data_IF_302462070141
#
_entry.id   IF_302462070141
#
_cell.length_a   1.000
_cell.length_b   1.000
_cell.length_c   1.000
_cell.angle_alpha   90.00
_cell.angle_beta   90.00
_cell.angle_gamma   90.00
#
_symmetry.space_group_name_H-M   'P 1'
#
loop_
_entity.id
_entity.type
_entity.pdbx_description
1 polymer ?
#
# COMPACT_ATOMS: atom_id res chain seq x y z
N UNK A 1 2.85 7.48 30.49
CA UNK A 1 1.64 6.57 30.63
C UNK A 1 0.34 7.81 30.22
N UNK A 2 -0.14 7.33 28.94
CA UNK A 2 -1.76 8.08 28.66
C UNK A 2 -2.35 6.81 28.86
N UNK A 3 -3.76 7.06 29.39
CA UNK A 3 -5.16 6.40 29.15
C UNK A 3 -5.69 6.55 27.61
N UNK A 4 -5.71 5.68 26.71
CA UNK A 4 -6.58 5.54 25.23
C UNK A 4 -7.91 4.65 25.19
N UNK A 5 -8.44 4.98 24.21
CA UNK A 5 -9.44 3.88 23.79
C UNK A 5 -9.25 3.77 22.76
N UNK A 6 -9.05 2.29 22.39
CA UNK A 6 -8.84 1.72 21.41
C UNK A 6 -10.25 0.74 20.91
N UNK A 7 -10.21 1.18 19.69
CA UNK A 7 -11.60 0.26 19.02
C UNK A 7 -11.20 0.01 17.36
N UNK A 8 -11.47 -1.32 17.40
CA UNK A 8 -10.67 -2.51 16.31
C UNK A 8 -12.13 -3.17 16.16
N UNK A 9 -12.20 -3.07 14.16
CA UNK A 9 -12.92 -3.30 13.70
C UNK A 9 -13.15 -5.36 13.81
N UNK A 10 -13.78 -5.70 14.08
CA UNK A 10 -13.96 -7.05 14.35
C UNK A 10 -14.85 -8.44 13.02
N UNK A 11 -14.05 -8.87 12.70
CA UNK A 11 -15.05 -9.58 11.41
C UNK A 11 -14.36 -11.40 11.55
N UNK A 12 -15.33 -11.98 12.34
CA UNK A 12 -14.90 -13.46 11.92
C UNK A 12 -16.04 -14.67 10.67
N UNK A 13 -15.94 -14.60 9.47
CA UNK A 13 -16.78 -15.11 8.38
C UNK A 13 -17.47 -16.36 8.86
N UNK A 14 -17.05 -17.21 9.22
CA UNK A 14 -17.36 -18.78 10.15
C UNK A 14 -18.10 -18.66 11.66
N UNK A 15 -18.48 -17.40 11.96
CA UNK A 15 -18.99 -16.97 13.07
C UNK A 15 -20.17 -15.64 13.57
N UNK A 16 -19.65 -14.50 12.59
CA UNK A 16 -20.48 -13.33 12.93
C UNK A 16 -21.50 -12.95 11.02
N UNK A 17 -22.30 -12.82 11.50
CA UNK A 17 -23.14 -12.77 10.37
C UNK A 17 -22.88 -10.86 9.61
N UNK A 18 -22.13 -10.04 10.15
CA UNK A 18 -21.52 -8.73 10.28
C UNK A 18 -20.50 -7.59 11.25
N UNK A 19 -19.86 -7.48 10.56
CA UNK A 19 -18.91 -6.77 11.16
C UNK A 19 -19.25 -5.55 12.04
N UNK A 20 -18.56 -5.94 13.57
CA UNK A 20 -18.76 -5.49 14.58
C UNK A 20 -17.82 -4.47 15.13
N UNK A 21 -17.83 -3.51 16.44
CA UNK A 21 -16.59 -2.81 16.61
C UNK A 21 -16.05 -3.16 18.10
N UNK A 22 -15.00 -3.50 18.66
CA UNK A 22 -14.76 -4.50 19.85
C UNK A 22 -14.19 -3.00 20.43
N UNK A 23 -13.71 -2.74 21.81
CA UNK A 23 -13.25 -1.72 22.45
C UNK A 23 -12.54 -2.07 23.50
N UNK A 24 -11.00 -1.64 24.36
CA UNK A 24 -10.97 -1.30 25.29
C UNK A 24 -10.41 0.39 25.91
N UNK A 25 -10.07 0.26 27.13
CA UNK A 25 -9.43 1.46 27.15
C UNK A 25 -8.55 0.69 28.30
N UNK A 26 -6.86 1.24 28.50
CA UNK A 26 -5.89 0.76 29.00
C UNK A 26 -4.98 2.08 28.97
N UNK A 27 -4.35 1.62 29.85
CA UNK A 27 -2.61 2.91 29.95
C UNK A 27 -1.78 2.16 29.35
N UNK A 28 -0.99 3.27 28.25
CA UNK A 28 -0.03 2.79 27.63
C UNK A 28 0.93 3.66 27.19
N UNK A 29 2.61 3.85 27.49
CA UNK A 29 3.23 4.95 26.87
C UNK A 29 2.95 5.76 25.32
N UNK A 30 2.74 6.98 25.43
CA UNK A 30 2.54 7.64 23.81
C UNK A 30 3.54 7.57 23.01
N UNK A 31 5.04 7.08 23.44
CA UNK A 31 6.09 6.55 22.65
C UNK A 31 5.35 5.19 21.96
N UNK A 32 4.69 4.31 22.40
CA UNK A 32 4.22 2.99 21.88
C UNK A 32 3.84 2.87 20.23
N UNK A 33 3.79 2.29 19.68
CA UNK A 33 3.60 1.91 18.07
C UNK A 33 1.97 1.17 18.64
N UNK A 34 1.33 1.55 17.61
CA UNK A 34 -0.09 1.14 17.07
C UNK A 34 0.09 -0.19 16.98
N UNK A 35 1.01 -0.92 16.62
CA UNK A 35 0.89 -2.90 16.55
C UNK A 35 1.22 -3.24 17.69
N UNK A 36 2.19 -2.20 18.99
CA UNK A 36 2.12 -2.77 19.91
C UNK A 36 0.86 -3.26 20.87
N UNK A 37 0.36 -1.85 21.02
CA UNK A 37 -1.38 -2.10 21.88
C UNK A 37 -1.97 -2.92 20.88
N UNK A 38 -1.64 -3.74 19.89
CA UNK A 38 -2.83 -4.52 19.10
C UNK A 38 -2.09 -5.80 19.82
N UNK A 39 -0.90 -6.39 20.06
CA UNK A 39 -0.24 -7.38 20.66
C UNK A 39 -0.82 -7.46 21.96
N UNK A 40 -0.56 -6.30 22.68
CA UNK A 40 -0.81 -6.23 24.11
C UNK A 40 -2.09 -6.74 24.21
N UNK A 41 -3.38 -5.81 23.19
CA UNK A 41 -4.61 -6.38 23.35
C UNK A 41 -4.69 -7.75 23.20
N UNK A 42 -4.34 -8.67 22.13
CA UNK A 42 -4.53 -9.84 21.58
C UNK A 42 -3.83 -10.50 23.25
N UNK A 43 -2.78 -10.19 23.02
CA UNK A 43 -1.82 -11.37 24.38
C UNK A 43 -2.33 -11.07 25.92
N UNK A 44 -3.09 -10.23 26.47
CA UNK A 44 -3.42 -9.95 27.60
C UNK A 44 -4.41 -9.62 27.65
N UNK A 45 -5.25 -9.16 27.00
CA UNK A 45 -6.84 -8.75 27.06
C UNK A 45 -8.16 -9.90 27.15
N UNK A 46 -8.87 -10.11 27.88
CA UNK A 46 -9.78 -10.99 27.57
C UNK A 46 -10.81 -11.13 26.12
N UNK A 47 -11.06 -12.01 25.80
CA UNK A 47 -12.13 -11.70 24.27
C UNK A 47 -11.12 -11.52 23.39
N UNK A 48 -9.68 -11.03 23.55
CA UNK A 48 -8.84 -10.28 22.16
C UNK A 48 -7.79 -11.27 21.55
N UNK A 49 -8.09 -12.85 22.23
CA UNK A 49 -7.06 -13.93 21.85
C UNK A 49 -7.07 -14.25 20.47
N UNK A 50 -8.49 -13.90 20.33
CA UNK A 50 -8.69 -14.67 18.79
C UNK A 50 -8.48 -13.41 17.45
N UNK A 51 -8.07 -12.03 17.92
CA UNK A 51 -7.85 -10.87 16.94
C UNK A 51 -6.91 -11.29 15.92
N UNK A 52 -7.70 -10.78 14.65
CA UNK A 52 -6.72 -11.18 13.22
C UNK A 52 -6.00 -9.86 12.80
N UNK A 53 -4.96 -9.86 12.98
CA UNK A 53 -3.57 -8.93 12.01
C UNK A 53 -2.56 -9.46 11.42
N UNK A 54 -1.73 -8.81 10.37
CA UNK A 54 -0.55 -9.49 9.83
C UNK A 54 0.33 -8.27 10.39
N UNK A 55 1.53 -8.47 10.73
CA UNK A 55 2.56 -7.79 11.61
C UNK A 55 4.28 -8.84 11.41
N UNK A 56 5.09 -8.49 9.96
CA UNK A 56 6.06 -9.17 10.23
C UNK A 56 7.65 -8.36 10.58
N UNK A 57 7.80 -7.57 10.13
CA UNK A 57 9.03 -6.92 10.33
C UNK A 57 9.09 -5.89 11.13
N UNK A 58 8.36 -5.15 12.05
CA UNK A 58 7.97 -4.44 12.26
C UNK A 58 8.67 -2.97 12.57
N UNK A 59 9.31 -2.88 11.27
CA UNK A 59 10.20 -2.30 10.98
C UNK A 59 10.14 -1.03 9.77
N UNK A 60 8.47 -0.74 9.18
CA UNK A 60 8.27 -0.37 8.23
C UNK A 60 8.64 -0.73 6.62
N UNK A 61 9.04 -1.73 6.96
CA UNK A 61 10.13 -2.50 5.34
C UNK A 61 8.82 -3.43 4.68
N UNK A 62 8.40 -4.09 5.48
CA UNK A 62 7.35 -5.14 4.80
C UNK A 62 6.07 -5.42 4.74
N UNK A 63 5.35 -3.70 4.99
CA UNK A 63 4.26 -3.31 4.44
C UNK A 63 2.92 -4.31 4.72
N UNK A 64 3.13 -5.59 5.81
CA UNK A 64 2.19 -6.43 6.01
C UNK A 64 1.02 -5.74 7.25
N UNK A 65 1.68 -4.84 7.97
CA UNK A 65 0.91 -4.08 8.65
C UNK A 65 -0.49 -2.63 8.59
N UNK A 66 -0.56 -2.83 7.51
CA UNK A 66 -1.10 -1.64 6.36
C UNK A 66 -2.51 -1.48 7.01
N UNK A 67 -2.68 -0.77 7.88
CA UNK A 67 -4.13 -0.75 8.42
C UNK A 67 -5.08 0.86 8.46
N UNK A 68 -6.26 0.72 8.37
CA UNK A 68 -6.78 2.29 8.51
C UNK A 68 -7.12 2.40 10.15
N UNK A 69 -6.44 3.78 10.33
CA UNK A 69 -5.96 3.98 11.57
C UNK A 69 -6.63 5.61 11.48
N UNK A 70 -7.79 5.90 12.57
CA UNK A 70 -8.57 7.22 12.53
C UNK A 70 -8.91 7.91 11.15
N UNK A 71 -9.07 6.86 10.23
CA UNK A 71 -9.52 6.91 8.66
C UNK A 71 -8.84 6.92 7.86
N UNK A 72 -7.26 6.77 8.28
CA UNK A 72 -5.87 7.24 7.45
C UNK A 72 -5.44 5.89 7.84
N UNK A 73 -5.02 5.32 6.20
CA UNK A 73 -4.16 4.33 5.71
C UNK A 73 -2.36 4.50 6.45
N UNK A 74 -2.06 3.52 7.14
CA UNK A 74 -1.11 4.05 7.55
C UNK A 74 -0.09 2.36 8.18
N UNK A 75 1.24 2.08 8.10
CA UNK A 75 1.43 1.44 8.64
C UNK A 75 1.53 1.41 10.28
N UNK A 76 0.91 0.38 10.83
CA UNK A 76 0.82 0.39 12.67
C UNK A 76 2.10 0.08 13.12
N UNK A 77 3.12 -0.64 12.59
CA UNK A 77 4.47 -0.32 13.46
C UNK A 77 4.95 1.11 12.99
N UNK A 78 4.69 1.86 11.96
CA UNK A 78 4.98 3.22 12.18
C UNK A 78 4.37 4.67 13.03
N UNK A 79 2.95 4.10 13.45
CA UNK A 79 2.03 5.24 13.62
C UNK A 79 2.09 4.83 15.42
N UNK A 80 2.70 6.10 15.82
CA UNK A 80 2.79 6.02 17.59
C UNK A 80 1.31 6.58 18.26
N UNK A 81 1.32 6.22 19.30
CA UNK A 81 0.08 6.74 20.12
C UNK A 81 0.14 8.30 20.17
N UNK A 82 1.05 8.43 20.07
CA UNK A 82 0.90 10.14 20.42
C UNK A 82 0.59 10.68 19.27
N UNK A 83 1.02 10.23 17.83
CA UNK A 83 0.66 11.07 16.86
C UNK A 83 -1.05 10.49 16.44
N UNK A 84 -1.43 9.97 17.50
CA UNK A 84 -3.43 9.73 16.56
C UNK A 84 -3.82 9.81 17.78
N UNK A 85 -3.63 10.32 18.90
CA UNK A 85 -4.32 10.60 20.46
C UNK A 85 -4.94 9.54 20.89
N UNK A 86 -5.56 9.69 21.90
CA UNK A 86 -6.46 9.02 22.95
C UNK A 86 -7.24 8.06 22.34
N UNK A 87 -8.10 8.27 21.60
CA UNK A 87 -9.32 7.85 21.14
C UNK A 87 -8.44 6.93 19.49
N UNK A 88 -8.43 5.92 19.45
CA UNK A 88 -7.59 5.17 18.17
C UNK A 88 -8.66 4.03 17.78
N UNK A 89 -8.56 4.07 16.48
CA UNK A 89 -10.02 3.12 15.99
C UNK A 89 -9.00 2.48 14.75
N UNK A 90 -9.08 1.42 14.72
CA UNK A 90 -8.44 0.32 13.70
C UNK A 90 -9.16 -0.28 12.64
N UNK A 91 -8.94 0.03 11.53
CA UNK A 91 -9.94 -1.18 10.57
C UNK A 91 -9.22 -1.58 9.45
N UNK A 92 -9.96 -2.58 8.82
CA UNK A 92 -9.02 -3.30 7.35
C UNK A 92 -8.77 -2.01 6.09
N UNK A 93 -7.75 -2.08 5.59
CA UNK A 93 -7.74 -1.19 4.76
C UNK A 93 -8.96 -1.42 3.66
N UNK A 94 -9.50 -0.28 2.80
CA UNK A 94 -10.63 -0.26 2.27
C UNK A 94 -10.66 -0.82 0.69
N UNK A 95 -11.70 -1.55 0.27
CA UNK A 95 -11.46 -1.78 -1.06
C UNK A 95 -11.06 -3.30 -1.15
N UNK A 96 -10.70 -3.63 -0.38
CA UNK A 96 -9.97 -5.28 -0.72
C UNK A 96 -11.09 -5.99 0.24
N UNK A 97 -11.76 -7.43 -0.07
CA UNK A 97 -12.64 -8.29 0.68
C UNK A 97 -11.44 -8.46 2.10
N UNK A 98 -12.63 -8.44 2.86
CA UNK A 98 -12.05 -8.80 4.28
C UNK A 98 -11.91 -10.53 4.62
N UNK A 99 -10.90 -10.85 5.32
CA UNK A 99 -10.66 -12.27 5.42
C UNK A 99 -11.38 -12.34 6.25
N UNK A 100 -10.67 -11.57 7.59
CA UNK A 100 -10.96 -11.91 8.93
C UNK A 100 -10.08 -10.65 9.47
N UNK A 101 -11.11 -10.43 10.29
CA UNK A 101 -10.92 -8.72 11.82
C UNK A 101 -9.78 -7.75 10.07
N UNK A 102 -8.65 -7.92 10.77
CA UNK A 102 -8.18 -6.56 9.98
C UNK A 102 -6.95 -7.53 8.59
N UNK A 103 -7.29 -8.46 8.46
CA UNK A 103 -6.76 -9.03 7.56
C UNK A 103 -7.62 -9.16 5.89
N UNK A 104 -7.14 -8.47 5.37
CA UNK A 104 -8.05 -8.01 4.04
C UNK A 104 -7.37 -9.44 2.77
N UNK A 105 -8.08 -10.01 1.81
CA UNK A 105 -7.39 -10.66 0.61
C UNK A 105 -6.65 -9.78 -0.19
N UNK A 106 -5.42 -9.96 -0.60
CA UNK A 106 -4.35 -8.89 -1.33
C UNK A 106 -4.30 -9.32 -2.43
N UNK A 107 -4.87 -10.59 -2.96
CA UNK A 107 -5.23 -11.47 -4.24
C UNK A 107 -4.77 -10.30 -5.17
N UNK A 108 -6.06 -10.04 -5.22
CA UNK A 108 -6.49 -8.65 -6.45
C UNK A 108 -5.62 -8.16 -6.33
N UNK A 109 -4.93 -7.27 -5.46
CA UNK A 109 -3.99 -5.92 -5.68
C UNK A 109 -2.43 -6.97 -6.44
N UNK A 110 -2.45 -8.11 -5.63
CA UNK A 110 -0.76 -8.83 -6.65
C UNK A 110 -1.35 -8.86 -8.01
N UNK A 111 -2.94 -9.57 -8.02
CA UNK A 111 -2.58 -9.97 -9.88
C UNK A 111 -3.02 -8.84 -10.61
N UNK A 112 -3.14 -7.28 -10.06
CA UNK A 112 -3.10 -6.19 -10.85
C UNK A 112 -1.44 -5.79 -10.73
N UNK A 113 -0.80 -6.26 -9.80
CA UNK A 113 0.54 -6.01 -10.02
C UNK A 113 1.32 -6.33 -10.67
N UNK A 114 1.34 -8.14 -11.03
CA UNK A 114 2.00 -8.98 -11.53
C UNK A 114 1.20 -8.29 -13.24
N UNK A 115 0.31 -8.16 -13.38
CA UNK A 115 -0.04 -7.74 -14.61
C UNK A 115 0.59 -7.02 -16.00
N UNK A 116 1.49 -5.99 -15.32
CA UNK A 116 2.33 -5.06 -15.32
C UNK A 116 3.38 -5.79 -15.38
N UNK A 117 3.96 -7.13 -15.57
CA UNK A 117 5.34 -7.64 -15.59
C UNK A 117 6.42 -6.78 -14.68
N UNK A 118 5.97 -6.74 -13.52
CA UNK A 118 7.15 -5.97 -12.96
C UNK A 118 8.44 -6.41 -12.53
N UNK A 119 9.35 -6.79 -13.86
CA UNK A 119 10.80 -7.43 -13.79
C UNK A 119 11.50 -6.79 -14.74
N UNK A 120 12.47 -6.30 -15.06
CA UNK A 120 13.38 -6.26 -15.75
C UNK A 120 12.90 -7.48 -17.95
N UNK A 121 12.91 -6.76 -18.57
CA UNK A 121 12.69 -6.94 -19.75
C UNK A 121 13.39 -6.52 -20.74
N UNK A 122 15.00 -7.69 -20.81
CA UNK A 122 15.68 -6.94 -21.99
C UNK A 122 16.05 -8.25 -22.06
N UNK A 123 16.00 -8.80 -23.56
CA UNK A 123 16.44 -9.89 -23.94
C UNK A 123 18.39 -9.82 -25.13
N UNK A 124 18.57 -8.80 -24.94
CA UNK A 124 19.91 -7.84 -25.65
C UNK A 124 20.73 -8.98 -25.08
N UNK A 125 21.95 -9.22 -25.41
CA UNK A 125 22.80 -9.82 -25.08
C UNK A 125 23.57 -8.83 -24.18
N UNK A 126 24.35 -9.33 -22.87
CA UNK A 126 25.30 -8.52 -22.03
C UNK A 126 26.47 -8.26 -22.83
N UNK A 127 26.96 -7.18 -22.70
CA UNK A 127 28.29 -7.18 -23.53
C UNK A 127 29.07 -6.60 -22.56
N UNK A 128 29.24 -7.40 -21.19
CA UNK A 128 30.58 -7.67 -20.59
C UNK A 128 29.69 -8.13 -19.23
N UNK A 129 30.06 -7.85 -18.03
CA UNK A 129 29.46 -8.42 -16.49
C UNK A 129 28.04 -7.92 -16.25
N UNK A 130 27.29 -6.81 -16.86
CA UNK A 130 25.97 -6.49 -16.00
C UNK A 130 25.76 -5.45 -17.67
N UNK A 131 24.65 -4.68 -17.30
CA UNK A 131 23.66 -3.68 -18.32
C UNK A 131 24.15 -2.64 -17.20
N UNK A 132 25.05 -1.58 -17.59
CA UNK A 132 25.53 -0.33 -17.38
C UNK A 132 24.40 0.64 -17.43
N UNK A 133 23.95 1.66 -16.18
CA UNK A 133 23.29 2.55 -16.01
C UNK A 133 23.87 3.85 -15.26
N UNK A 134 23.12 5.10 -15.94
CA UNK A 134 23.79 6.47 -15.36
C UNK A 134 23.26 6.49 -14.16
N UNK A 135 24.27 7.54 -13.37
CA UNK A 135 23.32 7.93 -12.39
C UNK A 135 21.84 8.75 -12.85
N UNK A 136 22.38 9.27 -13.64
CA UNK A 136 20.99 10.60 -14.54
C UNK A 136 19.42 9.82 -14.55
N UNK A 137 19.84 8.41 -15.49
CA UNK A 137 19.11 7.54 -15.90
C UNK A 137 18.41 6.38 -14.88
N UNK A 138 19.21 6.63 -13.56
CA UNK A 138 18.46 6.05 -12.56
C UNK A 138 17.35 6.92 -11.67
N UNK A 139 18.11 8.29 -11.19
CA UNK A 139 17.10 9.32 -11.09
C UNK A 139 15.89 9.61 -11.19
N UNK A 140 15.21 9.37 -12.23
CA UNK A 140 14.56 8.76 -13.22
C UNK A 140 13.15 8.49 -12.38
N UNK A 141 13.62 7.26 -11.92
CA UNK A 141 12.45 6.44 -11.55
C UNK A 141 13.09 6.31 -9.84
N UNK A 142 14.01 6.86 -9.68
CA UNK A 142 14.78 6.11 -7.97
C UNK A 142 13.32 5.95 -7.11
N UNK A 143 12.70 7.33 -6.85
CA UNK A 143 11.61 7.56 -5.71
C UNK A 143 10.84 6.40 -5.78
N UNK A 144 10.20 5.75 -6.95
CA UNK A 144 9.26 4.39 -7.25
C UNK A 144 10.20 3.02 -7.15
N UNK A 145 11.24 3.35 -6.52
CA UNK A 145 11.54 1.99 -6.35
C UNK A 145 11.53 1.67 -4.47
N UNK A 146 11.10 2.59 -4.27
CA UNK A 146 11.16 2.79 -2.43
C UNK A 146 9.75 1.72 -2.01
N UNK A 147 8.97 1.27 -3.07
CA UNK A 147 7.64 1.08 -3.17
C UNK A 147 8.01 -0.46 -2.44
N UNK A 148 7.38 -0.73 -1.08
CA UNK A 148 7.28 -2.05 -0.50
C UNK A 148 5.67 -2.82 -0.47
N UNK A 149 4.90 -2.48 -1.91
CA UNK A 149 3.65 -3.12 -1.92
C UNK A 149 3.02 -3.47 -0.87
N UNK A 150 2.83 -2.15 0.41
CA UNK A 150 2.04 -1.90 1.29
C UNK A 150 0.10 -2.06 0.75
N UNK A 151 -0.02 -1.74 0.09
CA UNK A 151 -1.47 -1.65 -0.49
C UNK A 151 -1.84 -0.40 0.00
N UNK A 152 -1.82 0.79 0.86
CA UNK A 152 -1.84 1.68 1.38
C UNK A 152 -2.36 2.97 0.42
N UNK A 153 -1.95 2.73 -0.97
CA UNK A 153 -1.99 3.98 -1.77
C UNK A 153 -2.62 3.59 -2.59
N UNK A 154 -3.57 2.25 -3.15
CA UNK A 154 -4.31 2.01 -3.47
C UNK A 154 -5.61 1.91 -2.66
N UNK A 155 -5.45 1.53 -1.71
CA UNK A 155 -6.59 1.28 -1.12
C UNK A 155 -7.04 2.74 0.06
N UNK A 156 -5.98 3.72 -0.38
CA UNK A 156 -6.46 5.24 -0.16
C UNK A 156 -7.15 5.41 -1.48
N UNK A 157 -7.15 5.40 -2.42
CA UNK A 157 -7.50 6.07 -3.81
C UNK A 157 -9.41 5.77 -3.82
N UNK A 158 -10.11 7.06 -3.73
CA UNK A 158 -11.84 6.83 -4.01
C UNK A 158 -12.05 6.22 -5.25
N UNK A 159 -11.02 6.86 -6.62
CA UNK A 159 -11.51 5.55 -7.76
C UNK A 159 -11.26 4.48 -7.72
N UNK A 160 -10.51 3.67 -6.80
CA UNK A 160 -10.07 2.37 -6.60
C UNK A 160 -11.72 1.78 -5.76
N UNK A 161 -11.88 2.80 -4.86
CA UNK A 161 -13.25 2.00 -4.51
C UNK A 161 -14.51 2.23 -5.10
N UNK A 162 -14.54 3.12 -5.82
CA UNK A 162 -15.54 3.26 -7.04
C UNK A 162 -16.04 2.44 -8.09
N UNK A 163 -14.69 1.58 -8.31
CA UNK A 163 -14.17 0.92 -9.39
C UNK A 163 -13.15 -0.13 -8.80
N UNK A 164 -13.36 -2.06 -8.70
CA UNK A 164 -12.12 -2.47 -7.84
C UNK A 164 -11.63 -2.95 -9.09
N UNK A 165 -12.11 -2.51 -10.67
CA UNK A 165 -11.24 -2.70 -11.65
C UNK A 165 -10.03 -2.31 -11.70
N UNK A 166 -10.07 -1.11 -11.19
CA UNK A 166 -8.92 -0.10 -11.70
C UNK A 166 -7.66 -0.44 -10.99
N UNK A 167 -6.51 -0.62 -12.19
CA UNK A 167 -5.34 -1.21 -11.37
C UNK A 167 -4.81 -0.77 -10.26
N UNK A 168 -4.94 0.67 -10.21
CA UNK A 168 -4.52 1.27 -8.82
C UNK A 168 -3.32 1.73 -8.72
N UNK A 169 -2.63 2.88 -7.98
CA UNK A 169 -1.52 4.06 -7.77
C UNK A 169 -0.51 2.75 -7.85
N UNK A 170 -0.44 2.13 -6.73
CA UNK A 170 0.47 0.65 -7.16
C UNK A 170 0.69 0.26 -7.99
N UNK A 171 0.32 -0.18 -8.70
CA UNK A 171 0.25 -0.50 -10.06
C UNK A 171 0.85 0.10 -10.96
N UNK A 172 0.56 1.37 -10.98
CA UNK A 172 1.25 2.56 -11.78
C UNK A 172 2.57 2.71 -11.21
N UNK A 173 2.37 3.07 -9.96
CA UNK A 173 3.92 3.49 -9.65
C UNK A 173 5.25 1.99 -10.03
N UNK A 174 4.83 0.68 -9.45
CA UNK A 174 5.78 -0.03 -10.27
C UNK A 174 5.87 -0.17 -11.63
N UNK A 175 5.04 0.07 -11.95
CA UNK A 175 5.24 -0.15 -13.94
C UNK A 175 6.27 1.51 -13.92
N UNK A 176 5.65 2.43 -13.31
CA UNK A 176 7.06 3.69 -13.94
C UNK A 176 8.54 3.29 -13.37
N UNK A 177 8.75 2.58 -12.41
CA UNK A 177 9.82 1.72 -12.54
C UNK A 177 10.31 1.52 -13.48
N UNK A 178 9.83 0.42 -13.90
CA UNK A 178 10.68 -0.21 -15.65
C UNK A 178 10.11 0.42 -16.53
N UNK A 179 9.13 1.27 -16.64
CA UNK A 179 8.82 2.10 -18.13
C UNK A 179 10.11 3.21 -18.26
N UNK A 180 10.44 3.88 -17.22
CA UNK A 180 11.64 4.83 -16.62
C UNK A 180 12.84 4.20 -16.65
N UNK A 181 12.99 2.88 -16.72
CA UNK A 181 14.53 2.44 -16.65
C UNK A 181 15.30 2.03 -18.02
N UNK A 182 16.22 2.78 -18.43
CA UNK A 182 16.90 2.80 -19.60
C UNK A 182 17.53 1.51 -20.04
N UNK A 183 17.45 0.36 -18.89
CA UNK A 183 18.00 -1.02 -19.45
C UNK A 183 17.10 -1.76 -20.02
N UNK A 184 15.38 -1.32 -19.33
CA UNK A 184 14.61 -2.34 -19.85
C UNK A 184 13.90 -1.83 -21.01
N UNK A 185 13.42 -3.14 -21.88
CA UNK A 185 13.03 -2.34 -23.53
C UNK A 185 11.51 -3.37 -23.16
N UNK A 186 10.80 -3.19 -22.06
CA UNK A 186 9.49 -3.59 -22.15
C UNK A 186 8.08 -2.23 -22.08
N UNK A 187 8.67 -0.80 -22.11
CA UNK A 187 7.96 0.10 -21.70
C UNK A 187 6.53 -0.10 -22.56
N UNK A 188 6.53 -0.04 -23.86
CA UNK A 188 5.95 -0.11 -24.76
C UNK A 188 4.85 -1.59 -24.46
N UNK A 189 5.12 -2.43 -24.27
CA UNK A 189 3.94 -3.44 -23.39
C UNK A 189 2.91 -2.63 -22.28
N UNK A 190 3.86 -2.07 -21.09
CA UNK A 190 3.37 -1.76 -20.33
C UNK A 190 2.24 -0.63 -20.55
N UNK A 191 3.03 0.50 -20.96
CA UNK A 191 2.42 1.58 -21.64
C UNK A 191 0.87 1.58 -22.40
N UNK A 192 0.95 0.07 -23.52
CA UNK A 192 -0.69 -0.16 -23.71
C UNK A 192 -1.76 -1.28 -22.96
N UNK A 193 -0.93 -1.46 -21.81
CA UNK A 193 -1.77 -2.31 -20.82
C UNK A 193 -2.40 -1.14 -19.52
N UNK A 194 -1.65 0.12 -19.46
CA UNK A 194 -2.37 1.37 -18.63
C UNK A 194 -2.73 2.48 -19.31
N UNK A 195 -2.69 2.08 -20.80
CA UNK A 195 -3.80 2.99 -21.84
C UNK A 195 -5.01 2.35 -21.88
N UNK A 196 -5.21 0.91 -21.05
CA UNK A 196 -6.90 0.91 -21.37
C UNK A 196 -7.46 1.01 -20.25
N UNK A 197 -9.08 1.00 -20.46
CA UNK A 197 -10.29 1.32 -20.06
C UNK A 197 -10.01 1.69 -18.18
N UNK A 198 -9.49 1.06 -17.54
CA UNK A 198 -9.07 0.60 -15.99
C UNK A 198 -7.74 0.68 -16.06
N UNK A 199 -6.94 1.25 -16.75
CA UNK A 199 -5.50 1.84 -16.50
C UNK A 199 -5.14 3.32 -15.90
N UNK A 200 -4.46 4.03 -16.27
CA UNK A 200 -3.74 5.06 -15.33
C UNK A 200 -4.86 6.40 -15.88
N UNK A 201 -5.47 6.47 -16.84
CA UNK A 201 -6.92 7.68 -17.10
C UNK A 201 -7.98 7.53 -16.17
N UNK A 202 -8.07 6.32 -14.99
CA UNK A 202 -8.97 6.44 -13.83
C UNK A 202 -8.53 7.07 -12.68
N UNK A 203 -7.40 7.45 -12.58
CA UNK A 203 -6.68 8.14 -11.53
C UNK A 203 -7.14 9.99 -11.66
N UNK A 204 -8.15 10.28 -11.07
CA UNK A 204 -8.39 12.09 -11.01
C UNK A 204 -7.41 12.99 -10.05
N UNK A 205 -6.11 12.57 -10.07
CA UNK A 205 -5.20 13.28 -9.14
C UNK A 205 -5.55 14.02 -7.81
N UNK A 206 -6.04 12.93 -7.33
CA UNK A 206 -6.91 13.53 -5.52
C UNK A 206 -5.48 13.29 -4.52
N UNK A 207 -4.36 13.20 -4.65
CA UNK A 207 -3.43 12.80 -4.16
C UNK A 207 -3.58 12.10 -2.94
N UNK A 208 -4.65 11.70 -2.06
CA UNK A 208 -4.69 10.73 -0.98
C UNK A 208 -3.71 9.24 -1.01
N UNK A 209 -3.18 9.19 -2.31
CA UNK A 209 -2.01 7.83 -2.54
C UNK A 209 -0.90 8.22 -2.23
N UNK A 210 -0.69 9.80 -2.51
CA UNK A 210 0.72 10.24 -2.03
C UNK A 210 1.14 10.31 -0.54
N UNK A 211 0.05 10.92 0.16
CA UNK A 211 -0.46 11.32 1.24
C UNK A 211 -0.24 10.19 2.63
N UNK A 212 -1.01 8.88 1.61
CA UNK A 212 -0.95 7.46 2.68
C UNK A 212 0.57 6.74 2.40
N UNK A 213 1.12 7.34 1.66
CA UNK A 213 2.19 6.42 1.38
C UNK A 213 3.41 6.22 2.60
N UNK A 214 3.82 5.28 3.06
CA UNK A 214 4.68 5.32 4.08
C UNK A 214 5.87 5.02 3.74
N UNK A 215 6.55 5.37 2.66
CA UNK A 215 7.85 5.59 1.82
C UNK A 215 7.89 7.01 0.99
N UNK A 216 7.34 7.91 1.67
CA UNK A 216 7.16 9.39 0.75
C UNK A 216 7.35 9.43 -0.45
N UNK A 217 6.69 8.10 -1.42
CA UNK A 217 6.75 8.39 -2.91
C UNK A 217 6.05 9.19 -3.41
N UNK A 218 6.22 10.00 -4.33
CA UNK A 218 5.46 11.06 -5.15
C UNK A 218 4.91 10.17 -6.35
N UNK A 219 3.80 9.45 -5.99
CA UNK A 219 2.82 8.86 -6.87
C UNK A 219 1.72 9.85 -7.80
N UNK A 220 1.77 10.56 -6.76
CA UNK A 220 0.65 11.52 -8.18
C UNK A 220 1.89 11.92 -9.61
N UNK A 221 2.85 12.28 -9.01
CA UNK A 221 4.09 12.83 -9.79
C UNK A 221 4.42 11.72 -10.98
N UNK A 222 4.62 10.39 -10.12
CA UNK A 222 5.02 9.14 -11.02
C UNK A 222 3.44 8.77 -11.98
N UNK A 223 2.55 8.90 -11.74
CA UNK A 223 1.11 8.69 -12.86
C UNK A 223 1.12 9.84 -13.63
N UNK A 224 1.64 11.45 -13.50
CA UNK A 224 1.79 11.78 -14.54
C UNK A 224 2.34 11.73 -15.48
N UNK A 225 3.78 11.41 -15.30
CA UNK A 225 5.05 11.08 -15.90
C UNK A 225 4.51 9.77 -16.92
N UNK A 226 3.80 8.73 -16.66
CA UNK A 226 3.24 7.71 -17.59
C UNK A 226 2.10 8.40 -17.89
N UNK A 227 1.16 9.39 -17.71
CA UNK A 227 0.13 9.83 -18.39
C UNK A 227 0.88 10.39 -19.67
N UNK A 228 1.95 11.12 -19.40
CA UNK A 228 2.73 11.82 -20.91
C UNK A 228 3.50 11.10 -21.23
N UNK A 229 4.00 9.99 -21.07
CA UNK A 229 4.61 9.04 -21.92
C UNK A 229 3.85 8.43 -22.37
N UNK A 230 2.25 8.11 -22.29
CA UNK A 230 1.60 7.28 -22.90
C UNK A 230 0.92 8.53 -24.28
N UNK A 231 1.05 10.09 -23.95
CA UNK A 231 0.05 11.04 -24.81
C UNK A 231 1.42 11.06 -26.01
N UNK A 232 2.71 11.89 -25.32
CA UNK A 232 3.43 12.11 -26.28
C UNK A 232 4.84 11.00 -26.56
N UNK A 233 4.56 9.93 -26.17
CA UNK A 233 6.32 9.04 -26.17
C UNK A 233 7.01 9.29 -24.98
N UNK A 234 7.90 8.54 -24.52
CA UNK A 234 8.59 8.26 -23.48
C UNK A 234 9.65 9.48 -23.77
N UNK A 235 10.14 10.06 -22.96
CA UNK A 235 10.71 11.65 -22.96
C UNK A 235 12.15 10.30 -22.47
#
# INVERSE_FOLDING_TARGET
>A
MVQITFKVRRFNPETDEKPYWMEASLDVEDTERVVDVLRLLKGKFPGWSGLGFRASCVHGICGSDAMLINGINRLACKTLVKDVGSSITVEPIKGLPVKRDLIVDMEPFFNSYKSLKPWLINDTPVAGKERLQSPEDREVYDDTTKCILCGACTTSCPSFWANGEFLGPATIVNAHRFIFDSRDKGAAERLAILNQKNGVWRCRTIFNCTDACPRDIQITKAIGQVKKAIMFGKA
#
